data_IF_378486290497
#
_entry.id   IF_378486290497
#
_cell.length_a   1.000
_cell.length_b   1.000
_cell.length_c   1.000
_cell.angle_alpha   90.00
_cell.angle_beta   90.00
_cell.angle_gamma   90.00
#
_symmetry.space_group_name_H-M   'P 1'
#
loop_
_entity.id
_entity.type
_entity.pdbx_description
1 polymer ?
#
# COMPACT_ATOMS: atom_id res chain seq x y z
N UNK A 1 -4.32 -26.16 3.95
CA UNK A 1 -3.27 -25.21 4.99
C UNK A 1 -2.05 -24.63 4.42
N UNK A 2 -2.07 -23.71 5.14
CA UNK A 2 -0.99 -22.38 4.52
C UNK A 2 0.55 -23.66 4.60
N UNK A 3 1.08 -23.44 4.21
CA UNK A 3 3.04 -23.45 4.31
C UNK A 3 3.26 -23.15 5.15
N UNK A 4 3.09 -22.03 5.55
CA UNK A 4 4.35 -20.87 6.37
C UNK A 4 3.62 -20.88 7.74
N UNK A 5 4.58 -21.04 8.50
CA UNK A 5 4.36 -20.69 9.98
C UNK A 5 4.09 -19.39 10.23
N UNK A 6 3.35 -19.07 11.67
CA UNK A 6 2.74 -17.43 12.12
C UNK A 6 3.47 -16.59 11.81
N UNK A 7 5.10 -16.78 12.35
CA UNK A 7 6.05 -15.84 12.25
C UNK A 7 6.18 -15.12 10.51
N UNK A 8 6.33 -16.71 9.41
CA UNK A 8 6.46 -16.01 8.13
C UNK A 8 4.78 -15.77 7.61
N UNK A 9 3.87 -15.82 7.81
CA UNK A 9 2.91 -15.11 7.46
C UNK A 9 2.40 -13.77 8.09
N UNK A 10 3.12 -13.07 9.28
CA UNK A 10 3.49 -12.06 9.86
C UNK A 10 4.44 -11.23 9.00
N UNK A 11 5.50 -11.60 8.69
CA UNK A 11 6.26 -10.79 7.72
C UNK A 11 5.86 -10.77 6.42
N UNK A 12 5.23 -11.83 5.75
CA UNK A 12 4.84 -11.64 4.56
C UNK A 12 3.73 -10.30 4.55
N UNK A 13 2.71 -10.30 5.57
CA UNK A 13 2.46 -9.19 5.90
C UNK A 13 2.56 -7.64 6.01
N UNK A 14 3.52 -7.89 6.65
CA UNK A 14 4.65 -6.14 6.84
C UNK A 14 5.40 -6.00 5.71
N UNK A 15 5.99 -7.41 4.78
CA UNK A 15 6.19 -6.81 3.74
C UNK A 15 5.30 -6.16 2.57
N UNK A 16 4.22 -6.58 2.88
CA UNK A 16 3.14 -5.50 2.42
C UNK A 16 2.90 -4.11 2.46
N UNK A 17 3.31 -4.11 3.72
CA UNK A 17 3.19 -2.74 4.35
C UNK A 17 4.58 -2.15 4.02
N UNK A 18 5.71 -2.41 3.96
CA UNK A 18 7.21 -2.13 3.64
C UNK A 18 6.91 -2.14 1.94
N UNK A 19 6.34 -2.39 0.98
CA UNK A 19 6.24 -2.75 0.00
C UNK A 19 5.71 -0.97 -0.69
N UNK A 20 4.33 -1.19 -0.19
CA UNK A 20 3.75 0.20 -0.17
C UNK A 20 4.38 1.73 0.41
N UNK A 21 5.40 1.44 1.62
CA UNK A 21 5.99 2.47 2.04
C UNK A 21 7.41 2.57 1.32
N UNK A 22 7.87 1.96 0.76
CA UNK A 22 8.54 1.76 -0.14
C UNK A 22 8.65 2.51 -1.67
N UNK A 23 7.52 2.08 -2.38
CA UNK A 23 6.91 2.79 -3.61
C UNK A 23 6.29 3.85 -3.27
N UNK A 24 5.57 4.55 -1.98
CA UNK A 24 5.65 6.19 -1.92
C UNK A 24 6.77 6.85 -1.79
N UNK A 25 7.94 6.17 -1.19
CA UNK A 25 8.99 6.62 -1.36
C UNK A 25 9.41 7.30 -2.40
N UNK A 26 9.68 6.22 -3.67
CA UNK A 26 10.08 5.99 -4.70
C UNK A 26 9.56 7.02 -5.77
N UNK A 27 8.26 7.07 -5.76
CA UNK A 27 6.86 7.85 -6.53
C UNK A 27 7.14 9.22 -5.93
N UNK A 28 7.42 9.84 -4.46
CA UNK A 28 7.42 10.78 -4.05
C UNK A 28 8.84 11.62 -4.66
N UNK A 29 9.89 10.75 -4.35
CA UNK A 29 11.31 11.08 -4.64
C UNK A 29 12.03 11.64 -6.32
N UNK A 30 11.19 10.46 -6.92
CA UNK A 30 11.85 10.24 -7.76
C UNK A 30 10.42 10.04 -9.26
N UNK A 31 9.18 9.90 -8.95
CA UNK A 31 7.80 9.91 -10.08
C UNK A 31 8.32 8.48 -10.70
N UNK A 32 8.98 8.00 -10.74
CA UNK A 32 8.54 6.07 -10.90
C UNK A 32 8.64 5.18 -9.89
N UNK A 33 8.16 4.08 -9.92
CA UNK A 33 7.87 3.11 -9.04
C UNK A 33 8.26 1.53 -9.85
N UNK A 34 8.01 0.71 -9.36
CA UNK A 34 8.25 -1.23 -10.63
C UNK A 34 6.92 -1.57 -10.49
N UNK A 35 6.20 -1.51 -12.18
CA UNK A 35 4.74 -1.75 -12.45
C UNK A 35 4.77 -2.62 -11.91
N UNK A 36 4.93 -3.91 -11.67
CA UNK A 36 4.52 -5.41 -11.12
C UNK A 36 4.12 -5.36 -9.85
N UNK A 37 4.81 -4.91 -8.99
CA UNK A 37 5.23 -5.00 -7.40
C UNK A 37 3.66 -3.71 -7.37
N UNK A 38 3.58 -2.70 -7.98
CA UNK A 38 2.42 -1.30 -7.66
C UNK A 38 1.05 -2.31 -7.78
N UNK A 39 1.09 -3.17 -9.14
CA UNK A 39 -0.16 -3.86 -9.71
C UNK A 39 -0.29 -4.49 -8.50
N UNK A 40 0.74 -5.09 -8.24
CA UNK A 40 0.22 -6.28 -6.80
C UNK A 40 -0.12 -6.27 -5.90
N UNK A 41 0.43 -4.90 -4.96
CA UNK A 41 0.07 -4.38 -4.34
C UNK A 41 -1.59 -3.23 -4.43
N UNK A 42 -1.80 -2.98 -5.90
CA UNK A 42 -3.31 -2.65 -5.92
C UNK A 42 -4.06 -3.39 -5.92
N UNK A 43 -3.71 -4.64 -6.37
CA UNK A 43 -4.67 -5.95 -6.89
C UNK A 43 -5.09 -6.36 -5.15
N UNK A 44 -3.84 -6.61 -4.25
CA UNK A 44 -4.57 -6.85 -2.90
C UNK A 44 -5.88 -6.14 -2.41
N UNK A 45 -5.99 -4.79 -2.76
CA UNK A 45 -7.21 -4.17 -1.83
C UNK A 45 -8.51 -4.87 -2.54
N UNK A 46 -8.20 -5.63 -4.00
CA UNK A 46 -10.08 -6.56 -3.63
C UNK A 46 -9.65 -7.96 -3.28
N UNK A 47 -8.45 -8.65 -2.66
CA UNK A 47 -8.35 -9.62 -1.93
C UNK A 47 -8.92 -10.18 -1.07
N UNK A 48 -10.58 -9.82 -0.96
CA UNK A 48 -11.26 -9.93 0.49
C UNK A 48 -11.34 -10.75 0.80
N UNK A 49 -11.22 -12.01 0.49
CA UNK A 49 -11.20 -13.44 0.69
C UNK A 49 -10.32 -14.56 0.03
N UNK A 50 -8.95 -14.25 0.78
CA UNK A 50 -7.62 -14.86 0.30
C UNK A 50 -7.27 -16.06 1.24
N UNK A 51 -7.25 -16.89 0.43
CA UNK A 51 -6.83 -18.45 1.09
C UNK A 51 -5.78 -18.88 1.85
N UNK A 52 -4.34 -17.70 1.70
CA UNK A 52 -3.12 -17.94 2.80
C UNK A 52 -2.47 -16.34 2.38
N UNK A 53 -1.85 -16.12 3.04
CA UNK A 53 -1.40 -14.50 3.03
C UNK A 53 -0.28 -13.88 2.48
N UNK A 54 -0.36 -14.71 1.25
CA UNK A 54 1.04 -14.24 0.00
C UNK A 54 0.10 -14.07 -1.00
N UNK A 55 -1.52 -15.15 -1.46
CA UNK A 55 -2.42 -15.30 -2.30
C UNK A 55 -2.99 -13.45 -2.17
N UNK A 56 -2.54 -13.23 -1.35
CA UNK A 56 -3.34 -11.51 -0.78
C UNK A 56 -2.60 -11.03 -2.28
N UNK A 57 -1.25 -11.24 -2.27
CA UNK A 57 -0.31 -10.00 -3.49
C UNK A 57 -0.19 -11.42 -4.57
N UNK A 58 -1.73 -11.49 -4.84
CA UNK A 58 -1.16 -12.92 -5.80
C UNK A 58 -0.54 -14.03 -5.41
N UNK A 59 0.93 -14.10 -4.91
CA UNK A 59 1.61 -15.19 -4.72
C UNK A 59 2.92 -14.19 -3.68
N UNK A 60 4.08 -14.66 -3.07
CA UNK A 60 4.70 -14.38 -2.55
C UNK A 60 5.83 -13.45 -3.63
N UNK A 61 6.38 -13.74 -5.00
CA UNK A 61 6.83 -12.75 -5.80
C UNK A 61 6.33 -11.56 -5.90
N UNK A 62 4.69 -11.47 -5.48
CA UNK A 62 4.13 -10.07 -5.96
C UNK A 62 4.68 -9.13 -4.68
N UNK A 63 5.18 -10.25 -3.53
CA UNK A 63 5.43 -9.11 -2.19
C UNK A 63 7.24 -9.02 -2.11
N UNK A 64 7.95 -9.39 -3.03
CA UNK A 64 9.34 -9.48 -2.96
C UNK A 64 9.95 -8.13 -2.51
N UNK A 65 9.51 -6.94 -3.33
CA UNK A 65 10.09 -6.25 -2.86
C UNK A 65 9.78 -5.24 -1.52
N UNK A 66 8.37 -5.46 -1.01
CA UNK A 66 8.59 -5.53 0.44
C UNK A 66 9.35 -6.86 1.31
N UNK A 67 9.64 -7.23 0.80
CA UNK A 67 10.31 -8.46 1.75
C UNK A 67 11.60 -8.01 1.60
N UNK A 68 12.56 -7.62 0.89
CA UNK A 68 13.51 -6.91 0.44
C UNK A 68 13.69 -5.83 1.31
N UNK A 69 12.56 -5.18 1.10
CA UNK A 69 12.76 -4.03 2.10
C UNK A 69 12.59 -4.36 3.59
N UNK A 70 11.89 -5.13 4.22
CA UNK A 70 11.69 -5.42 5.77
C UNK A 70 13.26 -5.91 5.83
N UNK A 71 13.94 -6.54 5.19
CA UNK A 71 15.82 -7.22 5.39
C UNK A 71 16.20 -5.46 5.30
N UNK A 72 16.05 -4.80 4.66
CA UNK A 72 16.98 -3.40 4.15
C UNK A 72 16.69 -2.37 5.51
N UNK A 73 15.32 -2.42 6.49
CA UNK A 73 15.58 -1.80 7.55
C UNK A 73 16.07 -2.28 8.90
N UNK A 74 16.49 -3.67 8.68
CA UNK A 74 17.19 -4.65 10.12
C UNK A 74 18.45 -4.38 9.88
N UNK A 75 19.22 -4.43 8.70
CA UNK A 75 20.26 -4.57 8.12
C UNK A 75 21.25 -3.81 8.36
N UNK A 76 20.63 -2.12 8.14
CA UNK A 76 21.99 -1.23 8.41
C UNK A 76 20.55 -0.02 9.43
N UNK A 77 20.87 -0.01 10.04
CA UNK A 77 19.88 1.02 11.25
C UNK A 77 20.39 2.48 11.62
N UNK A 78 21.62 2.21 10.77
CA UNK A 78 22.26 4.16 10.11
C UNK A 78 22.11 4.42 9.08
N UNK A 79 21.50 3.93 8.09
CA UNK A 79 21.37 4.62 7.17
C UNK A 79 20.05 5.00 6.91
N UNK A 80 20.22 6.71 6.50
CA UNK A 80 19.02 7.92 6.12
C UNK A 80 17.71 7.34 5.23
N UNK A 81 18.03 6.55 4.11
CA UNK A 81 17.01 6.18 3.18
C UNK A 81 15.94 4.44 4.42
N UNK A 82 16.86 3.87 5.09
CA UNK A 82 15.89 2.63 5.86
C UNK A 82 15.52 2.97 6.84
N UNK A 83 15.88 4.46 7.51
CA UNK A 83 14.73 5.33 8.69
C UNK A 83 13.79 5.93 8.07
N UNK A 84 13.81 6.76 7.02
CA UNK A 84 12.95 7.46 5.96
C UNK A 84 11.81 6.01 5.96
N UNK A 85 12.12 5.48 5.75
CA UNK A 85 11.32 3.93 5.06
C UNK A 85 10.78 3.32 6.11
N UNK A 86 11.32 3.06 7.95
CA UNK A 86 10.52 2.42 8.89
C UNK A 86 10.06 3.81 9.42
N UNK A 87 9.74 5.41 8.89
CA UNK A 87 8.92 6.06 9.28
C UNK A 87 8.02 6.04 8.52
N UNK A 88 7.79 5.66 7.37
CA UNK A 88 6.86 5.44 6.75
C UNK A 88 5.77 3.93 7.48
N UNK A 89 6.61 3.01 7.01
CA UNK A 89 6.11 1.93 7.64
C UNK A 89 5.15 2.15 9.07
N UNK A 90 6.06 2.82 10.20
CA UNK A 90 5.24 3.01 11.18
C UNK A 90 3.95 4.48 11.36
N UNK A 91 4.37 5.25 10.40
CA UNK A 91 3.06 5.86 9.74
C UNK A 91 2.10 5.38 9.14
N UNK A 92 1.99 4.19 8.44
CA UNK A 92 0.75 3.39 8.00
C UNK A 92 0.14 2.86 9.15
N UNK A 93 1.33 1.29 10.33
CA UNK A 93 1.00 1.18 11.45
C UNK A 93 0.38 1.81 12.27
N UNK A 94 0.16 3.32 12.13
CA UNK A 94 -0.30 3.85 13.42
C UNK A 94 -1.80 4.50 12.27
N UNK A 95 -1.95 4.74 11.05
CA UNK A 95 -2.91 5.26 10.32
C UNK A 95 -4.11 4.20 10.43
N UNK A 96 -3.53 2.46 10.59
CA UNK A 96 -4.33 1.28 10.36
C UNK A 96 -4.91 1.15 11.55
N UNK A 97 -3.91 1.40 12.84
CA UNK A 97 -4.51 1.62 14.00
C UNK A 97 -5.68 2.53 14.70
N UNK A 98 -5.59 3.66 13.95
CA UNK A 98 -7.02 4.52 14.04
C UNK A 98 -8.05 4.26 12.91
N UNK A 99 -7.94 3.50 11.66
CA UNK A 99 -9.09 3.18 10.76
C UNK A 99 -9.65 1.80 11.69
N UNK A 100 -8.65 0.80 12.27
CA UNK A 100 -9.38 -0.59 12.48
C UNK A 100 -10.38 0.12 13.95
N UNK A 101 -10.30 1.14 14.54
CA UNK A 101 -11.40 1.27 15.74
C UNK A 101 -13.00 2.33 14.94
N UNK A 102 -12.65 2.18 13.74
CA UNK A 102 -13.99 2.96 13.16
C UNK A 102 -14.59 1.91 12.09
N UNK A 103 -15.66 0.91 12.98
CA UNK A 103 -16.28 -0.04 11.87
C UNK A 103 -16.99 0.66 10.76
N UNK A 104 -17.82 1.94 10.69
CA UNK A 104 -18.55 2.80 9.76
C UNK A 104 -17.75 2.96 8.64
N UNK A 105 -16.33 3.81 9.12
CA UNK A 105 -15.48 3.66 8.08
C UNK A 105 -15.02 2.46 6.94
N UNK A 106 -14.55 1.39 7.65
CA UNK A 106 -14.68 0.33 7.85
C UNK A 106 -15.51 -0.13 6.33
N UNK A 107 -16.34 -0.12 6.41
CA UNK A 107 -17.86 -0.40 5.89
C UNK A 107 -17.69 0.42 4.26
N UNK A 108 -17.66 1.82 4.98
CA UNK A 108 -17.80 2.52 3.24
C UNK A 108 -16.49 2.23 2.44
N UNK A 109 -15.59 2.05 3.39
CA UNK A 109 -14.38 1.63 2.45
C UNK A 109 -14.34 0.35 1.66
N UNK A 110 -14.81 -0.71 2.45
CA UNK A 110 -15.11 -1.76 2.17
C UNK A 110 -16.11 -2.08 0.61
N UNK A 111 -17.42 -1.25 0.88
CA UNK A 111 -18.40 -0.87 -0.09
C UNK A 111 -17.75 -0.11 -0.93
N UNK A 112 -16.79 0.45 -1.05
CA UNK A 112 -16.37 1.29 -2.29
C UNK A 112 -15.47 0.56 -2.68
N UNK A 113 -14.47 -0.07 -2.43
CA UNK A 113 -13.72 -1.13 -2.96
C UNK A 113 -14.35 -2.12 -3.67
N UNK A 114 -15.59 -2.70 -3.51
CA UNK A 114 -16.34 -3.53 -3.87
C UNK A 114 -17.51 -2.94 -5.39
N UNK A 115 -17.41 -1.61 -4.99
CA UNK A 115 -17.78 -0.97 -6.51
C UNK A 115 -16.88 -0.82 -7.68
N UNK A 116 -14.97 -0.54 -7.08
CA UNK A 116 -14.33 -0.27 -7.69
C UNK A 116 -14.32 -1.75 -8.57
N UNK A 117 -13.75 -3.01 -7.86
CA UNK A 117 -13.71 -4.00 -8.69
C UNK A 117 -14.33 -4.51 -9.02
N UNK A 118 -15.66 -4.88 -9.06
CA UNK A 118 -16.87 -4.85 -9.92
C UNK A 118 -16.41 -4.36 -11.11
N UNK A 119 -15.90 -2.88 -10.93
CA UNK A 119 -16.19 -2.01 -12.25
C UNK A 119 -14.54 -2.65 -13.49
N UNK A 120 -13.79 -2.39 -12.31
CA UNK A 120 -12.55 -3.23 -12.93
C UNK A 120 -12.60 -4.50 -13.74
N UNK A 121 -13.42 -5.75 -13.39
CA UNK A 121 -13.57 -6.95 -13.67
C UNK A 121 -14.35 -6.51 -15.36
N UNK A 122 -15.50 -5.72 -15.45
CA UNK A 122 -16.26 -5.39 -16.59
C UNK A 122 -15.74 -4.27 -17.34
N UNK A 123 -15.40 -3.30 -17.14
CA UNK A 123 -14.98 -2.27 -17.93
C UNK A 123 -13.46 -2.15 -18.14
N UNK A 124 -12.66 -1.77 -17.13
CA UNK A 124 -11.25 -1.21 -17.48
C UNK A 124 -10.23 -2.22 -16.51
N UNK A 125 -9.19 -2.75 -16.77
CA UNK A 125 -7.79 -3.52 -16.51
C UNK A 125 -7.00 -2.47 -16.51
N UNK A 126 -7.25 -1.24 -16.54
CA UNK A 126 -5.97 -0.07 -16.30
C UNK A 126 -5.77 0.02 -15.05
N UNK A 127 -4.48 -0.39 -14.46
CA UNK A 127 -4.31 -0.27 -13.09
C UNK A 127 -3.91 1.26 -12.68
N UNK A 128 -3.69 2.52 -13.86
CA UNK A 128 -3.88 3.70 -13.35
C UNK A 128 -5.11 4.21 -13.57
N UNK A 129 -6.14 3.77 -14.03
CA UNK A 129 -7.64 4.67 -13.96
C UNK A 129 -7.88 3.92 -12.53
N UNK A 130 -7.89 2.60 -12.53
CA UNK A 130 -7.74 2.00 -10.83
C UNK A 130 -7.25 2.96 -9.55
N UNK A 131 -5.97 3.34 -9.99
CA UNK A 131 -5.58 4.09 -9.12
C UNK A 131 -5.94 5.60 -8.44
N UNK A 132 -6.46 6.01 -9.91
CA UNK A 132 -7.56 7.58 -9.39
C UNK A 132 -8.40 7.06 -8.87
N UNK A 133 -9.31 6.08 -8.50
CA UNK A 133 -10.57 5.73 -8.03
C UNK A 133 -10.10 5.51 -6.85
N UNK A 134 -8.85 4.28 -6.25
CA UNK A 134 -9.00 4.36 -4.94
C UNK A 134 -8.11 5.43 -4.18
N UNK A 135 -7.74 6.35 -5.01
CA UNK A 135 -7.08 7.64 -4.36
C UNK A 135 -8.13 8.59 -3.89
N UNK A 136 -9.36 9.01 -4.68
CA UNK A 136 -10.69 9.07 -4.53
C UNK A 136 -11.17 8.44 -3.41
N UNK A 137 -11.07 7.20 -3.01
CA UNK A 137 -11.71 6.43 -1.53
C UNK A 137 -10.98 7.24 -0.48
N UNK A 138 -9.19 6.71 -0.62
CA UNK A 138 -7.91 7.37 0.73
C UNK A 138 -8.77 8.85 0.91
N UNK A 139 -9.02 9.42 0.00
CA UNK A 139 -8.88 11.51 0.40
C UNK A 139 -10.18 11.39 1.07
N UNK A 140 -11.32 10.70 0.48
CA UNK A 140 -12.96 10.97 1.17
C UNK A 140 -12.65 10.00 2.53
N UNK A 141 -11.69 9.50 2.86
CA UNK A 141 -12.15 8.06 4.11
C UNK A 141 -10.69 8.33 4.90
N UNK A 142 -9.70 7.85 4.61
CA UNK A 142 -8.56 7.86 5.65
C UNK A 142 -8.13 8.70 6.05
N UNK A 143 -7.83 9.88 4.89
CA UNK A 143 -7.43 11.01 4.53
C UNK A 143 -7.76 11.84 5.66
N UNK A 144 -9.46 11.85 6.08
CA UNK A 144 -9.67 12.69 7.41
C UNK A 144 -9.47 12.08 8.62
N UNK A 145 -8.62 10.59 9.06
CA UNK A 145 -7.93 10.55 10.47
C UNK A 145 -7.46 11.83 10.76
N UNK A 146 -7.24 11.63 12.17
CA UNK A 146 -6.42 12.94 12.75
C UNK A 146 -4.95 12.81 12.27
N UNK A 147 -4.51 11.69 12.51
CA UNK A 147 -3.32 11.11 11.97
C UNK A 147 -2.68 11.58 10.38
N UNK A 148 -1.84 11.71 9.89
CA UNK A 148 -1.74 11.88 8.71
C UNK A 148 0.15 11.56 8.39
N UNK A 149 0.05 11.20 7.29
CA UNK A 149 1.10 10.58 6.94
C UNK A 149 1.93 11.72 5.80
N UNK A 150 3.35 12.19 6.32
CA UNK A 150 3.98 13.18 5.70
C UNK A 150 4.76 12.90 5.03
N UNK A 151 4.35 12.75 3.25
CA UNK A 151 5.21 12.44 2.42
C UNK A 151 6.18 13.22 2.00
N UNK A 152 7.37 12.63 2.04
CA UNK A 152 8.57 14.08 1.85
C UNK A 152 9.26 13.58 0.33
N UNK A 153 9.48 14.61 -0.51
CA UNK A 153 9.98 14.03 -1.78
C UNK A 153 10.46 15.45 -2.92
N UNK A 154 10.25 15.40 -3.55
CA UNK A 154 10.73 16.25 -4.55
C UNK A 154 9.58 16.59 -4.71
N UNK A 155 9.11 17.85 -4.76
CA UNK A 155 7.92 18.94 -5.51
C UNK A 155 7.80 19.10 -6.88
N UNK A 156 8.35 18.79 -7.58
CA UNK A 156 8.10 18.82 -9.21
C UNK A 156 6.96 17.23 -9.13
N UNK A 157 7.30 16.48 -8.43
CA UNK A 157 7.31 15.17 -8.69
C UNK A 157 5.72 14.83 -7.78
N UNK A 158 5.72 15.46 -6.53
CA UNK A 158 4.39 15.59 -5.45
C UNK A 158 3.57 16.32 -6.34
N UNK A 159 3.66 17.40 -6.83
CA UNK A 159 2.59 18.44 -7.93
C UNK A 159 2.10 17.65 -9.15
N UNK A 160 2.41 16.66 -9.87
CA UNK A 160 1.89 15.90 -10.50
C UNK A 160 0.54 15.32 -9.89
N UNK A 161 -0.60 15.56 -10.04
CA UNK A 161 -1.59 14.73 -10.19
C UNK A 161 -1.91 13.27 -10.31
N UNK A 162 -1.41 12.79 -11.17
CA UNK A 162 -0.70 11.27 -11.14
C UNK A 162 0.21 11.02 -10.39
N UNK A 163 1.03 11.23 -9.86
CA UNK A 163 1.96 11.09 -8.57
C UNK A 163 1.16 11.30 -7.18
N UNK A 164 0.68 12.45 -7.16
CA UNK A 164 -0.31 12.28 -6.19
C UNK A 164 -1.51 10.77 -5.74
N UNK A 165 -2.22 10.79 -7.02
CA UNK A 165 -3.11 10.06 -7.34
C UNK A 165 -2.05 7.89 -6.47
N UNK A 166 -0.66 8.17 -7.42
CA UNK A 166 -0.42 6.66 -7.01
C UNK A 166 0.17 7.21 -5.72
N UNK A 167 0.33 7.81 -4.82
CA UNK A 167 1.24 7.49 -3.16
C UNK A 167 -0.36 7.26 -2.28
N UNK A 168 -1.63 8.05 -2.87
CA UNK A 168 -2.62 7.94 -1.88
C UNK A 168 -3.07 6.75 -2.08
N UNK A 169 -3.01 5.60 -3.22
CA UNK A 169 -3.37 4.32 -3.33
C UNK A 169 -2.93 3.34 -2.49
N UNK A 170 -1.29 3.99 -2.89
CA UNK A 170 -0.27 2.93 -2.06
C UNK A 170 -0.19 3.03 -0.36
N UNK A 171 -1.17 4.25 0.22
CA UNK A 171 -1.09 4.76 1.49
C UNK A 171 -2.59 3.86 2.05
#
# INVERSE_FOLDING_TARGET
MSSYSPLEQQVIALAGVAQSARMVDQVAKTGTYPPAFFEASLRSLFAFDAPRVDAVFGNIQGVKLGLRSVVEMFSDPANEDHIAMGLYVKGLLKLEAQFSKRPELQEIVASRLGHVDFKAKHFSNDAVELASSISAIYQDTISNLPYRIKVKGNVQHLQQAKNADLVRTLL
#
